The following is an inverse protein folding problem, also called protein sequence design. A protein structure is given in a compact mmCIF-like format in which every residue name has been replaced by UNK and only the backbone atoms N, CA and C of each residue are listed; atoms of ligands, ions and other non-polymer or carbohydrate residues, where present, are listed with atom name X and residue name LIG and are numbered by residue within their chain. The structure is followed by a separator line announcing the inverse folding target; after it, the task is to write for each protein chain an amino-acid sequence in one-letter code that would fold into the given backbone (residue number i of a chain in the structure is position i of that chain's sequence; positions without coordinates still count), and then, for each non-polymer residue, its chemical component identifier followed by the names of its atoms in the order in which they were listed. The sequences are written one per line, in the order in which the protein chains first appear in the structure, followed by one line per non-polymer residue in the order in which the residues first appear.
data_IF_651448096441
#
_entry.id   IF_651448096441
#
_cell.length_a   1.000
_cell.length_b   1.000
_cell.length_c   1.000
_cell.angle_alpha   90.00
_cell.angle_beta   90.00
_cell.angle_gamma   90.00
#
_symmetry.space_group_name_H-M   'P 1'
#
loop_
_entity.id
_entity.type
_entity.pdbx_description
1 polymer ?
#
# COMPACT_ATOMS: atom_id res chain seq x y z
N UNK A 1 15.51 15.28 -2.45
CA UNK A 1 16.65 14.59 -3.05
C UNK A 1 16.65 14.93 -4.47
N UNK A 2 17.75 15.67 -4.94
CA UNK A 2 18.68 16.06 -6.40
C UNK A 2 19.93 15.27 -6.09
N UNK A 3 20.35 13.90 -6.98
CA UNK A 3 20.97 13.23 -7.31
C UNK A 3 21.24 12.35 -7.11
N UNK A 4 20.36 11.03 -8.21
CA UNK A 4 21.25 10.07 -9.13
C UNK A 4 20.45 9.81 -10.19
N UNK A 5 20.63 10.98 -11.45
CA UNK A 5 20.18 10.39 -12.94
C UNK A 5 21.12 11.44 -13.76
N UNK A 6 22.21 10.29 -13.31
CA UNK A 6 23.07 10.71 -14.63
C UNK A 6 24.17 9.71 -14.63
N UNK A 7 23.79 8.10 -15.42
CA UNK A 7 24.61 7.58 -16.36
C UNK A 7 23.61 6.92 -17.52
N UNK A 8 24.13 7.84 -18.94
CA UNK A 8 23.18 7.17 -20.20
C UNK A 8 24.02 5.95 -20.38
N UNK A 9 23.42 4.46 -19.48
CA UNK A 9 23.64 3.47 -20.31
C UNK A 9 22.05 2.86 -20.94
N UNK A 10 21.46 2.14 -22.05
CA UNK A 10 20.54 1.39 -22.42
C UNK A 10 20.40 0.36 -21.56
N UNK A 11 19.66 1.03 -20.27
CA UNK A 11 19.31 -0.05 -18.96
C UNK A 11 18.00 -0.19 -19.44
N UNK A 12 17.10 -1.27 -19.41
CA UNK A 12 15.94 -0.93 -19.80
C UNK A 12 15.05 -1.46 -21.12
N UNK A 13 15.90 -1.73 -21.69
CA UNK A 13 15.11 -2.18 -22.96
C UNK A 13 14.42 -3.50 -22.92
N UNK A 14 13.08 -3.67 -23.30
CA UNK A 14 12.02 -4.66 -23.14
C UNK A 14 12.85 -5.51 -24.89
N UNK A 15 12.55 -6.48 -24.66
CA UNK A 15 12.75 -7.56 -25.81
C UNK A 15 11.47 -8.12 -26.18
N UNK A 16 10.84 -8.64 -27.13
CA UNK A 16 9.71 -9.26 -27.53
C UNK A 16 10.62 -11.17 -27.82
N UNK A 17 10.17 -12.03 -26.67
CA UNK A 17 10.46 -13.58 -26.64
C UNK A 17 9.38 -14.46 -27.39
N UNK A 18 10.01 -15.52 -27.92
CA UNK A 18 8.85 -16.34 -28.34
C UNK A 18 8.49 -16.81 -27.02
N UNK A 19 6.97 -17.46 -26.64
CA UNK A 19 6.53 -18.40 -25.46
C UNK A 19 6.08 -19.40 -26.42
N UNK A 20 6.11 -20.38 -25.70
CA UNK A 20 5.32 -21.84 -26.00
C UNK A 20 4.58 -21.79 -25.00
N UNK A 21 4.54 -20.82 -23.56
CA UNK A 21 3.12 -21.33 -22.54
C UNK A 21 2.32 -20.68 -23.04
N UNK A 22 1.07 -21.46 -22.96
CA UNK A 22 -0.23 -21.10 -23.71
C UNK A 22 -1.21 -20.28 -21.84
N UNK A 23 -0.44 -19.97 -21.21
CA UNK A 23 -1.03 -19.74 -20.11
C UNK A 23 -1.04 -18.36 -19.83
N UNK A 24 -1.68 -16.97 -19.46
CA UNK A 24 -1.35 -15.71 -19.10
C UNK A 24 -0.73 -15.74 -17.73
N UNK A 25 0.52 -14.77 -17.97
CA UNK A 25 1.67 -13.94 -16.79
C UNK A 25 1.55 -12.93 -16.74
N UNK A 26 1.03 -12.83 -15.34
CA UNK A 26 0.83 -11.33 -15.14
C UNK A 26 2.38 -10.70 -14.38
N UNK A 27 2.80 -10.09 -14.66
CA UNK A 27 4.09 -9.53 -14.54
C UNK A 27 4.09 -7.69 -14.09
N UNK A 28 4.41 -8.22 -12.71
CA UNK A 28 4.38 -6.50 -12.35
C UNK A 28 5.74 -6.31 -12.11
N UNK A 29 5.81 -4.94 -12.54
CA UNK A 29 6.85 -4.14 -12.75
C UNK A 29 7.30 -3.18 -11.44
N UNK A 30 8.38 -3.34 -10.58
CA UNK A 30 8.63 -3.09 -9.59
C UNK A 30 10.11 -2.41 -9.20
N UNK A 31 10.34 -1.41 -8.34
CA UNK A 31 11.61 -0.28 -8.69
C UNK A 31 12.65 -1.43 -7.63
N UNK A 32 13.82 -1.75 -8.01
CA UNK A 32 15.03 -2.14 -7.57
C UNK A 32 15.97 -1.02 -6.91
N UNK A 33 15.89 -0.64 -5.66
CA UNK A 33 16.25 0.37 -4.79
C UNK A 33 16.41 -0.27 -3.51
N UNK A 34 18.18 -0.62 -3.22
CA UNK A 34 18.45 -0.97 -2.06
C UNK A 34 18.37 -0.19 -0.98
N UNK A 35 17.90 -0.82 0.06
CA UNK A 35 17.79 -0.28 1.40
C UNK A 35 16.47 0.23 1.73
N UNK A 36 15.44 0.59 0.29
CA UNK A 36 14.63 1.34 0.24
C UNK A 36 13.19 0.71 0.71
N UNK A 37 12.49 0.70 1.83
CA UNK A 37 11.54 0.20 2.75
C UNK A 37 10.05 0.50 2.66
N UNK A 38 8.78 0.32 0.82
CA UNK A 38 7.63 0.52 0.82
C UNK A 38 6.81 -0.41 0.84
N UNK A 39 5.59 0.36 1.46
CA UNK A 39 4.69 -0.84 1.88
C UNK A 39 4.26 -0.83 0.36
N UNK A 40 4.12 -0.33 -0.89
CA UNK A 40 3.82 -0.56 -2.13
C UNK A 40 3.98 -1.95 -2.94
N UNK A 41 5.88 -1.71 -2.20
CA UNK A 41 6.59 -3.23 -2.71
C UNK A 41 5.87 -4.41 -2.18
N UNK A 42 5.65 -4.42 -0.86
CA UNK A 42 5.60 -5.90 0.03
C UNK A 42 4.13 -5.85 -0.97
N UNK A 43 2.81 -4.73 -1.07
CA UNK A 43 1.95 -5.34 -1.71
C UNK A 43 1.93 -6.02 -2.96
N UNK A 44 2.68 -5.61 -3.81
CA UNK A 44 3.02 -6.17 -5.22
C UNK A 44 3.44 -7.35 -5.28
N UNK A 45 4.39 -7.66 -4.29
CA UNK A 45 4.89 -8.93 -4.02
C UNK A 45 3.85 -10.09 -3.64
N UNK A 46 3.31 -9.40 -2.70
CA UNK A 46 2.04 -10.07 -2.00
C UNK A 46 1.18 -10.62 -3.05
N UNK A 47 0.31 -9.91 -3.53
CA UNK A 47 -0.39 -9.81 -4.69
C UNK A 47 0.24 -10.64 -5.72
N UNK A 48 1.42 -10.88 -6.27
CA UNK A 48 2.19 -11.43 -7.19
C UNK A 48 1.85 -12.92 -6.86
N UNK A 49 2.49 -13.62 -5.53
CA UNK A 49 2.13 -14.84 -4.50
C UNK A 49 0.08 -14.71 -4.75
N UNK A 50 -0.29 -14.59 -4.53
CA UNK A 50 -2.07 -14.32 -4.54
C UNK A 50 -2.47 -15.02 -5.76
N UNK A 51 -1.91 -14.40 -6.89
CA UNK A 51 -2.50 -14.68 -8.24
C UNK A 51 -1.89 -15.91 -8.61
N UNK A 52 -0.52 -16.50 -8.11
CA UNK A 52 -0.24 -17.59 -8.53
C UNK A 52 -1.11 -18.24 -7.74
N UNK A 53 -0.68 -18.53 -6.17
CA UNK A 53 -1.53 -19.29 -5.20
C UNK A 53 -3.01 -19.81 -5.36
N UNK A 54 -3.80 -18.66 -6.16
CA UNK A 54 -5.04 -19.09 -6.22
C UNK A 54 -5.45 -19.86 -7.82
N UNK A 55 -4.65 -20.34 -8.36
CA UNK A 55 -4.41 -20.94 -9.79
C UNK A 55 -5.38 -20.78 -10.71
N UNK A 56 -6.19 -19.37 -10.70
CA UNK A 56 -6.75 -19.26 -11.41
C UNK A 56 -7.23 -18.70 -12.58
N UNK A 57 -7.76 -20.00 -13.49
CA UNK A 57 -7.83 -20.07 -14.86
C UNK A 57 -6.33 -20.39 -15.49
N UNK A 58 -5.46 -20.93 -14.72
CA UNK A 58 -3.83 -21.25 -14.37
C UNK A 58 -2.83 -20.06 -14.85
N UNK A 59 -3.65 -18.77 -14.50
CA UNK A 59 -2.77 -17.35 -14.70
C UNK A 59 -1.80 -17.80 -13.76
N UNK A 60 -0.39 -17.25 -14.18
CA UNK A 60 0.83 -17.10 -13.39
C UNK A 60 0.85 -15.69 -13.31
N UNK A 61 1.82 -15.45 -11.98
CA UNK A 61 2.47 -14.28 -12.14
C UNK A 61 3.80 -13.93 -11.17
N UNK A 62 4.27 -12.88 -11.87
CA UNK A 62 6.22 -12.90 -11.35
C UNK A 62 6.20 -11.07 -11.73
N UNK A 63 7.38 -11.35 -10.26
CA UNK A 63 7.78 -9.59 -10.33
C UNK A 63 9.35 -9.47 -11.36
N UNK A 64 8.91 -8.48 -12.28
CA UNK A 64 10.11 -7.48 -13.11
C UNK A 64 10.77 -6.41 -12.43
N UNK A 65 11.86 -6.84 -12.16
CA UNK A 65 13.18 -5.93 -11.74
C UNK A 65 13.50 -4.69 -12.92
N UNK A 66 13.40 -4.26 -13.82
CA UNK A 66 13.67 -3.59 -15.19
C UNK A 66 15.11 -3.36 -14.95
N UNK A 67 16.00 -2.81 -14.28
CA UNK A 67 16.96 -2.61 -13.79
C UNK A 67 18.26 -3.29 -12.94
N UNK A 68 17.39 -4.26 -12.57
CA UNK A 68 18.08 -5.61 -11.66
C UNK A 68 17.27 -6.33 -11.22
N UNK A 69 17.33 -7.51 -12.30
CA UNK A 69 16.99 -8.82 -12.58
C UNK A 69 17.49 -9.44 -11.51
N UNK A 70 18.05 -9.30 -10.75
CA UNK A 70 18.85 -10.39 -9.77
C UNK A 70 18.05 -9.66 -8.39
N UNK A 71 17.36 -8.32 -8.17
CA UNK A 71 17.14 -7.37 -6.93
C UNK A 71 15.99 -8.70 -6.59
N UNK A 72 16.16 -8.51 -5.17
CA UNK A 72 14.88 -9.02 -4.31
C UNK A 72 14.60 -8.33 -3.11
N UNK A 73 13.46 -7.68 -2.26
CA UNK A 73 13.17 -7.15 -0.99
C UNK A 73 13.74 -8.23 0.12
N UNK A 74 14.67 -7.72 1.09
CA UNK A 74 14.94 -8.97 2.24
C UNK A 74 14.08 -8.61 3.62
N UNK A 75 13.53 -7.16 3.34
CA UNK A 75 12.74 -6.58 4.87
C UNK A 75 11.20 -7.36 5.06
N UNK A 76 10.80 -7.94 3.61
CA UNK A 76 9.56 -9.12 4.74
C UNK A 76 9.65 -10.30 3.98
N UNK A 77 9.10 -11.15 3.94
CA UNK A 77 9.16 -12.65 3.84
C UNK A 77 8.48 -12.65 2.65
N UNK A 78 8.64 -13.50 1.62
CA UNK A 78 7.98 -13.40 0.75
C UNK A 78 8.12 -14.97 -0.56
N UNK A 79 8.04 -15.22 -1.19
CA UNK A 79 7.72 -16.44 -2.41
C UNK A 79 7.57 -16.33 -3.42
N UNK A 80 7.21 -14.74 -3.81
CA UNK A 80 6.80 -14.38 -5.01
C UNK A 80 7.83 -14.59 -6.28
N UNK A 81 7.73 -14.99 -7.29
CA UNK A 81 8.52 -15.51 -8.38
C UNK A 81 9.05 -14.35 -9.24
N UNK A 82 10.74 -14.68 -9.24
CA UNK A 82 11.35 -13.25 -10.18
C UNK A 82 11.38 -13.37 -11.53
N UNK A 83 10.56 -12.60 -12.63
CA UNK A 83 11.17 -12.62 -13.86
C UNK A 83 12.79 -12.08 -14.12
N UNK A 84 13.81 -13.40 -14.58
CA UNK A 84 15.08 -13.00 -14.90
C UNK A 84 15.59 -12.12 -16.05
N UNK A 85 14.62 -11.71 -17.09
CA UNK A 85 14.82 -10.91 -17.87
C UNK A 85 13.91 -9.94 -18.47
N UNK A 86 14.25 -8.69 -19.28
CA UNK A 86 13.39 -8.12 -20.17
C UNK A 86 12.78 -8.48 -21.06
N UNK A 87 12.61 -9.75 -21.24
CA UNK A 87 12.06 -10.65 -22.68
C UNK A 87 10.63 -10.92 -22.51
N UNK A 88 9.73 -10.41 -23.23
CA UNK A 88 8.13 -10.60 -22.99
C UNK A 88 7.90 -10.70 -23.96
N UNK A 89 6.49 -11.92 -23.74
CA UNK A 89 5.65 -12.44 -25.10
C UNK A 89 4.16 -11.51 -25.05
N UNK A 90 4.28 -11.17 -26.50
CA UNK A 90 2.41 -10.28 -26.87
C UNK A 90 1.83 -11.38 -26.21
N UNK A 91 1.90 -12.76 -26.71
CA UNK A 91 0.89 -13.74 -26.67
C UNK A 91 0.57 -13.99 -24.94
N UNK A 92 1.24 -14.21 -24.17
CA UNK A 92 0.97 -14.57 -23.03
C UNK A 92 1.30 -13.47 -21.44
N UNK A 93 2.21 -12.28 -21.80
CA UNK A 93 2.37 -11.55 -20.88
C UNK A 93 1.52 -10.45 -21.06
N UNK A 94 0.87 -9.63 -19.47
CA UNK A 94 0.34 -8.75 -19.36
C UNK A 94 1.00 -7.94 -18.29
N UNK A 95 1.51 -6.72 -18.13
CA UNK A 95 2.39 -6.40 -17.83
C UNK A 95 1.69 -5.01 -16.62
N UNK A 96 1.45 -5.19 -15.36
CA UNK A 96 1.14 -4.20 -14.35
C UNK A 96 2.42 -3.08 -13.90
N UNK A 97 2.14 -2.07 -14.36
CA UNK A 97 2.89 -0.85 -14.22
C UNK A 97 2.94 0.13 -12.30
N UNK A 98 3.50 -0.03 -11.77
CA UNK A 98 3.32 1.12 -10.68
C UNK A 98 2.99 2.18 -11.15
N UNK A 99 2.71 3.23 -10.71
CA UNK A 99 2.13 4.76 -11.41
C UNK A 99 3.35 5.45 -11.00
N UNK A 100 4.30 5.31 -10.45
CA UNK A 100 5.60 6.08 -10.35
C UNK A 100 6.66 5.75 -11.45
N UNK A 101 6.42 4.29 -12.30
CA UNK A 101 7.08 4.39 -13.10
C UNK A 101 6.41 4.27 -14.98
N UNK A 102 4.87 4.86 -14.58
CA UNK A 102 4.20 4.63 -15.79
C UNK A 102 4.73 5.02 -17.03
N UNK A 103 5.20 6.45 -17.38
CA UNK A 103 5.55 6.57 -18.47
C UNK A 103 7.14 5.92 -19.20
N UNK A 104 8.00 5.92 -18.58
CA UNK A 104 9.26 5.30 -19.09
C UNK A 104 8.48 3.80 -20.22
N UNK A 105 8.11 3.07 -18.89
CA UNK A 105 7.69 1.75 -19.41
C UNK A 105 6.30 1.70 -20.22
N UNK A 106 5.11 2.18 -20.17
CA UNK A 106 4.04 2.44 -20.99
C UNK A 106 3.89 2.59 -22.52
N UNK A 107 4.91 3.76 -22.53
CA UNK A 107 6.07 4.02 -24.16
C UNK A 107 6.05 2.84 -24.87
N UNK A 108 7.34 2.02 -24.17
CA UNK A 108 8.06 0.69 -24.94
C UNK A 108 7.01 -0.13 -24.80
N UNK A 109 6.44 -0.63 -24.09
CA UNK A 109 5.29 -1.62 -24.42
C UNK A 109 4.45 -1.03 -25.11
N UNK A 110 4.07 -0.21 -25.37
CA UNK A 110 3.17 0.16 -26.21
C UNK A 110 3.88 0.07 -27.78
N UNK A 111 4.70 0.27 -27.77
CA UNK A 111 5.43 0.44 -29.08
C UNK A 111 6.06 -1.73 -29.52
N UNK A 112 5.65 -2.27 -28.47
CA UNK A 112 5.74 -3.75 -28.71
C UNK A 112 4.86 -4.51 -28.65
N UNK A 113 4.02 -3.51 -28.91
CA UNK A 113 2.36 -4.38 -28.84
C UNK A 113 1.98 -4.98 -27.51
N UNK A 114 2.83 -4.65 -26.36
CA UNK A 114 2.72 -5.64 -25.10
C UNK A 114 1.22 -5.02 -24.33
N UNK A 115 0.34 -6.00 -24.63
CA UNK A 115 -0.72 -5.43 -23.27
C UNK A 115 -0.48 -5.03 -21.90
N UNK A 116 -1.00 -3.55 -21.15
CA UNK A 116 -0.55 -3.46 -20.03
C UNK A 116 -1.86 -2.54 -19.03
N UNK A 117 -1.64 -2.80 -17.74
CA UNK A 117 -2.33 -2.02 -17.08
C UNK A 117 -1.60 -1.00 -15.89
N UNK A 118 -1.71 -0.35 -15.34
CA UNK A 118 -1.39 0.21 -14.56
C UNK A 118 -1.78 -0.05 -13.07
N UNK A 119 -1.13 0.31 -11.79
CA UNK A 119 -1.28 -0.42 -10.51
C UNK A 119 -1.28 1.10 -10.03
N UNK A 120 -1.95 1.82 -9.41
CA UNK A 120 -1.99 3.30 -8.97
C UNK A 120 -2.40 2.84 -6.97
N UNK A 121 -1.23 2.63 -6.67
CA UNK A 121 -1.09 2.55 -4.91
C UNK A 121 -1.05 3.90 -4.29
N UNK A 122 -0.79 4.50 -4.61
CA UNK A 122 -1.42 6.46 -3.76
C UNK A 122 -1.77 7.29 -5.01
N UNK A 123 -2.78 7.86 -5.21
CA UNK A 123 -2.98 8.21 -5.97
C UNK A 123 -2.41 9.89 -6.17
N UNK A 124 -2.03 10.59 -5.28
CA UNK A 124 -1.57 11.84 -4.92
C UNK A 124 0.29 11.61 -5.06
N UNK A 125 0.72 10.50 -5.71
CA UNK A 125 1.86 10.31 -6.93
C UNK A 125 1.97 10.25 -8.19
N UNK A 126 0.48 10.25 -9.11
CA UNK A 126 0.11 10.13 -10.01
C UNK A 126 0.86 11.46 -11.19
N UNK A 127 0.72 12.52 -10.16
CA UNK A 127 1.80 13.97 -10.73
C UNK A 127 3.28 13.23 -11.21
N UNK A 128 4.28 12.36 -10.13
CA UNK A 128 5.45 12.05 -9.76
C UNK A 128 6.25 11.92 -11.51
N UNK A 129 5.35 10.96 -12.31
CA UNK A 129 5.73 10.40 -13.67
C UNK A 129 5.99 11.71 -14.59
N UNK A 130 5.33 13.17 -14.43
CA UNK A 130 6.09 14.42 -15.04
C UNK A 130 7.32 14.82 -14.92
N UNK A 131 7.72 14.15 -14.04
CA UNK A 131 9.26 14.50 -13.20
C UNK A 131 10.09 14.02 -14.50
N UNK A 132 9.83 12.81 -15.35
CA UNK A 132 11.10 12.13 -15.87
C UNK A 132 9.49 12.09 -17.39
N UNK A 133 9.15 12.72 -17.72
CA UNK A 133 7.94 12.84 -18.91
C UNK A 133 7.50 13.98 -18.97
N UNK A 134 6.35 14.29 -20.14
CA UNK A 134 5.43 14.75 -20.78
C UNK A 134 4.37 14.80 -20.14
N UNK A 135 3.24 15.28 -20.25
CA UNK A 135 1.77 15.18 -19.53
C UNK A 135 1.66 14.68 -21.07
N UNK A 136 1.77 14.92 -22.00
CA UNK A 136 1.21 14.19 -23.90
C UNK A 136 1.72 12.85 -23.28
N UNK A 137 2.83 12.01 -22.33
CA UNK A 137 3.39 10.68 -22.31
C UNK A 137 2.07 10.00 -21.63
N UNK A 138 2.17 11.27 -20.53
CA UNK A 138 1.20 10.59 -18.87
C UNK A 138 -0.11 9.85 -19.67
N UNK A 139 -0.52 10.91 -20.43
CA UNK A 139 -2.04 10.72 -20.98
C UNK A 139 -2.20 9.95 -21.60
N UNK A 140 -1.36 9.70 -22.64
CA UNK A 140 -1.11 8.60 -23.82
C UNK A 140 -1.21 6.95 -22.75
N UNK A 141 -0.52 7.23 -21.64
CA UNK A 141 -0.21 5.97 -21.07
C UNK A 141 -1.49 5.34 -20.11
N UNK A 142 -2.08 6.18 -19.58
CA UNK A 142 -3.08 6.10 -19.10
C UNK A 142 -4.34 5.22 -19.87
N UNK A 143 -4.62 6.27 -20.91
CA UNK A 143 -5.29 5.97 -22.32
C UNK A 143 -5.26 4.52 -23.01
N UNK A 144 -4.02 4.19 -23.30
CA UNK A 144 -3.77 2.84 -23.56
C UNK A 144 -3.50 1.80 -22.57
N UNK A 145 -3.43 2.55 -21.59
CA UNK A 145 -3.70 0.51 -20.61
C UNK A 145 -5.16 0.55 -20.53
N UNK A 146 -5.29 -0.91 -20.41
CA UNK A 146 -6.38 -2.05 -20.69
C UNK A 146 -7.33 -1.62 -19.30
N UNK A 147 -6.73 -1.82 -18.08
CA UNK A 147 -6.82 -1.32 -16.89
C UNK A 147 -5.99 -0.58 -15.96
N UNK A 148 -6.94 0.00 -14.75
CA UNK A 148 -6.20 0.59 -14.27
C UNK A 148 -6.56 0.38 -12.95
N UNK A 149 -5.55 -0.18 -11.68
CA UNK A 149 -5.75 -1.03 -10.55
C UNK A 149 -5.95 0.23 -9.41
N UNK A 150 -6.66 0.37 -8.70
CA UNK A 150 -6.46 1.19 -7.66
C UNK A 150 -6.52 0.75 -6.22
N UNK A 151 -6.25 1.01 -4.93
CA UNK A 151 -5.72 1.11 -3.83
C UNK A 151 -6.92 0.87 -2.98
N UNK A 152 -7.95 2.19 -3.29
CA UNK A 152 -9.10 2.59 -2.31
C UNK A 152 -9.75 3.68 -3.49
N UNK A 153 -10.92 3.55 -2.50
CA UNK A 153 -11.84 4.45 -2.92
C UNK A 153 -11.22 5.82 -3.34
N UNK A 154 -10.66 6.30 -2.63
CA UNK A 154 -9.90 7.66 -2.78
C UNK A 154 -8.91 7.47 -3.46
N UNK A 155 -8.12 6.33 -3.67
CA UNK A 155 -7.74 6.52 -5.17
C UNK A 155 -8.04 6.45 -6.47
N UNK A 156 -9.53 5.61 -6.49
CA UNK A 156 -9.93 5.67 -7.36
C UNK A 156 -10.62 6.81 -8.11
N UNK A 157 -10.94 7.87 -7.00
CA UNK A 157 -11.37 9.20 -6.75
C UNK A 157 -10.01 9.94 -7.66
N UNK A 158 -9.09 9.95 -7.39
CA UNK A 158 -7.67 10.61 -7.50
C UNK A 158 -7.94 10.28 -9.41
N UNK A 159 -7.94 9.44 -9.30
CA UNK A 159 -7.34 8.90 -11.19
C UNK A 159 -8.69 9.73 -11.59
N UNK A 160 -9.88 9.85 -11.52
CA UNK A 160 -11.42 9.90 -12.34
C UNK A 160 -10.69 11.36 -12.48
N UNK A 161 -10.74 12.21 -11.37
CA UNK A 161 -10.33 13.62 -11.40
C UNK A 161 -9.35 14.03 -12.41
N UNK A 162 -8.00 13.00 -12.18
CA UNK A 162 -6.68 13.29 -13.05
C UNK A 162 -7.09 12.95 -14.71
N UNK A 163 -7.89 11.37 -15.06
CA UNK A 163 -8.11 10.77 -16.16
C UNK A 163 -9.47 10.55 -16.31
N UNK A 164 -9.73 11.77 -16.72
CA UNK A 164 -11.75 11.63 -16.63
C UNK A 164 -12.43 10.59 -17.49
N UNK A 165 -11.65 10.70 -18.62
CA UNK A 165 -11.87 9.87 -19.95
C UNK A 165 -11.85 8.16 -20.00
N UNK A 166 -11.21 7.85 -18.60
CA UNK A 166 -10.71 6.53 -18.14
C UNK A 166 -11.34 5.92 -16.79
N UNK A 167 -12.13 6.97 -16.54
CA UNK A 167 -12.67 6.71 -15.45
C UNK A 167 -13.37 4.86 -15.19
N UNK A 168 -13.92 4.43 -16.46
CA UNK A 168 -14.41 3.49 -16.92
C UNK A 168 -13.59 1.91 -16.73
N UNK A 169 -11.98 2.44 -16.80
CA UNK A 169 -10.99 1.58 -16.73
C UNK A 169 -10.63 1.07 -15.22
N UNK A 170 -10.95 1.99 -14.00
CA UNK A 170 -10.79 1.94 -12.77
C UNK A 170 -11.64 0.55 -12.19
N UNK A 171 -10.46 -0.30 -11.71
CA UNK A 171 -11.01 -1.42 -10.84
C UNK A 171 -10.53 -1.49 -9.52
N UNK A 172 -11.25 -1.58 -8.45
CA UNK A 172 -10.54 -1.46 -7.32
C UNK A 172 -9.78 -3.08 -6.93
N UNK A 173 -9.09 -2.87 -6.44
CA UNK A 173 -7.85 -3.83 -5.61
C UNK A 173 -7.61 -4.17 -4.23
N UNK A 174 -8.11 -4.88 -3.28
CA UNK A 174 -7.64 -4.82 -1.53
C UNK A 174 -6.42 -5.50 -1.92
N UNK A 175 -5.69 -4.67 -0.50
CA UNK A 175 -4.59 -6.05 -0.33
C UNK A 175 -5.42 -6.41 1.24
N UNK A 176 -4.57 -7.21 1.64
CA UNK A 176 -4.81 -7.86 3.26
C UNK A 176 -3.67 -8.19 3.88
N UNK A 177 -4.38 -7.86 5.25
CA UNK A 177 -3.48 -8.00 6.08
C UNK A 177 -3.91 -9.19 7.36
N UNK A 178 -3.21 -10.10 7.71
CA UNK A 178 -3.14 -11.12 8.06
C UNK A 178 -3.37 -10.59 9.99
N UNK A 179 -4.63 -10.72 10.06
CA UNK A 179 -5.16 -10.51 11.58
C UNK A 179 -5.00 -12.09 12.28
N UNK A 180 -4.36 -12.64 12.29
CA UNK A 180 -4.20 -13.95 12.61
C UNK A 180 -2.31 -13.94 13.64
N UNK A 181 -1.76 -12.59 12.65
CA UNK A 181 -0.37 -12.33 12.94
C UNK A 181 -0.34 -10.49 13.85
N UNK A 182 -1.04 -10.29 13.32
CA UNK A 182 -1.48 -8.55 14.25
C UNK A 182 -3.43 -8.48 14.77
N UNK A 183 -2.86 -9.32 16.07
CA UNK A 183 -4.05 -9.90 17.26
C UNK A 183 -3.49 -9.12 18.48
N UNK A 184 -4.06 -8.66 19.37
CA UNK A 184 -4.14 -7.68 20.81
C UNK A 184 -3.28 -8.86 21.26
N UNK A 185 -2.60 -8.49 22.19
CA UNK A 185 -1.88 -9.40 23.30
C UNK A 185 -2.87 -9.18 24.41
N UNK A 186 -2.56 -10.76 25.44
CA UNK A 186 -3.62 -10.55 26.40
C UNK A 186 -3.38 -9.54 27.40
N UNK A 187 -2.11 -9.12 27.73
CA UNK A 187 -2.06 -7.95 28.79
C UNK A 187 -1.75 -6.90 27.88
N UNK A 188 -2.10 -5.69 27.11
CA UNK A 188 -1.11 -4.49 27.06
C UNK A 188 -1.08 -3.98 27.73
N UNK A 189 -0.04 -3.33 27.52
CA UNK A 189 1.04 -2.14 28.29
C UNK A 189 0.45 -0.77 27.98
N UNK A 190 0.65 -0.16 29.03
CA UNK A 190 0.25 1.56 28.80
C UNK A 190 1.28 2.02 28.08
N UNK A 191 1.21 1.94 26.38
CA UNK A 191 2.21 1.89 25.26
C UNK A 191 2.00 2.67 24.41
N UNK A 192 2.24 3.97 23.85
CA UNK A 192 2.28 4.48 23.28
C UNK A 192 2.85 4.43 21.88
N UNK A 193 2.25 4.24 20.03
CA UNK A 193 3.71 3.76 19.78
C UNK A 193 3.21 4.81 18.62
N UNK A 194 4.24 4.85 17.16
CA UNK A 194 4.59 5.98 16.36
C UNK A 194 5.20 5.41 15.54
N UNK A 195 5.24 5.50 13.82
CA UNK A 195 6.39 5.84 12.77
C UNK A 195 6.68 6.95 12.54
N UNK A 196 8.01 7.60 13.00
CA UNK A 196 8.90 8.59 13.05
C UNK A 196 8.52 9.00 11.49
N UNK A 197 8.83 8.30 10.56
CA UNK A 197 9.45 8.60 8.99
C UNK A 197 8.34 9.37 8.43
N UNK A 198 7.36 9.96 8.35
CA UNK A 198 6.27 10.44 7.49
C UNK A 198 6.19 11.39 8.45
N UNK A 199 5.87 12.68 8.10
CA UNK A 199 5.32 13.49 8.35
C UNK A 199 6.44 13.76 10.02
N UNK A 200 7.76 14.15 10.08
CA UNK A 200 8.67 13.94 11.29
C UNK A 200 8.90 15.09 12.00
N UNK A 201 8.50 16.09 11.43
CA UNK A 201 8.37 17.83 11.95
C UNK A 201 7.03 17.39 13.11
N UNK A 202 5.77 16.53 12.61
CA UNK A 202 5.07 16.37 13.41
C UNK A 202 4.76 15.85 13.81
N UNK A 203 5.16 14.61 14.10
CA UNK A 203 5.85 13.26 15.05
C UNK A 203 6.46 13.90 16.40
N UNK A 204 7.46 14.59 16.19
CA UNK A 204 8.27 15.36 16.72
C UNK A 204 7.74 16.41 17.69
N UNK A 205 6.87 17.31 17.41
CA UNK A 205 6.00 18.01 18.23
C UNK A 205 5.20 17.35 19.31
N UNK A 206 4.08 16.22 18.44
CA UNK A 206 3.15 14.92 19.29
C UNK A 206 4.02 14.61 20.34
N UNK A 207 5.40 13.96 19.95
CA UNK A 207 6.07 13.23 20.98
C UNK A 207 6.30 14.07 22.60
N UNK A 208 7.24 15.82 21.95
CA UNK A 208 7.54 16.84 22.79
C UNK A 208 6.62 16.94 23.58
N UNK A 209 5.04 17.41 23.15
CA UNK A 209 4.47 17.65 24.36
C UNK A 209 3.84 16.88 24.76
N UNK A 210 3.51 15.45 24.48
CA UNK A 210 3.43 14.29 25.22
C UNK A 210 3.95 13.88 26.34
N UNK A 211 5.09 14.05 25.94
CA UNK A 211 6.26 13.45 26.93
C UNK A 211 6.12 14.57 28.48
N UNK A 212 5.40 16.05 28.30
CA UNK A 212 5.42 16.46 29.37
C UNK A 212 4.17 16.26 29.91
N UNK A 213 3.17 15.75 29.55
CA UNK A 213 2.06 15.61 29.47
C UNK A 213 1.54 14.22 30.04
N UNK A 214 1.97 13.08 30.02
CA UNK A 214 1.51 11.47 29.91
C UNK A 214 1.74 11.33 31.88
N UNK A 215 0.60 10.92 31.87
CA UNK A 215 0.20 10.33 33.31
C UNK A 215 1.28 8.78 33.41
N UNK A 216 1.62 8.92 34.93
CA UNK A 216 2.83 7.97 35.37
C UNK A 216 2.03 6.63 34.68
N UNK A 217 3.05 5.81 34.23
CA UNK A 217 3.26 4.48 33.72
C UNK A 217 2.88 4.57 31.87
N UNK A 218 2.62 5.81 31.47
CA UNK A 218 2.67 5.62 30.56
C UNK A 218 4.21 5.97 29.66
N UNK A 219 3.70 5.30 28.27
CA UNK A 219 5.43 5.94 27.65
C UNK A 219 5.23 6.12 26.00
N UNK A 220 5.89 6.51 25.02
CA UNK A 220 5.98 6.51 23.94
C UNK A 220 6.81 5.40 23.49
N UNK A 221 7.30 4.58 22.30
CA UNK A 221 8.15 4.01 21.98
C UNK A 221 7.89 4.24 19.92
N UNK A 222 8.79 4.42 19.76
CA UNK A 222 8.77 4.37 18.03
C UNK A 222 8.97 2.81 17.42
N UNK A 223 7.91 2.71 16.47
CA UNK A 223 7.93 1.37 15.09
C UNK A 223 8.98 1.87 14.56
N UNK A 224 10.32 1.37 14.79
CA UNK A 224 11.37 1.81 13.58
C UNK A 224 12.40 0.96 13.83
N UNK A 225 12.74 0.69 12.37
CA UNK A 225 13.88 -0.91 12.20
C UNK A 225 13.49 -1.94 12.64
N UNK A 226 12.50 -1.95 12.78
CA UNK A 226 11.54 -3.57 12.77
C UNK A 226 11.29 -4.36 11.63
N UNK A 227 11.26 -5.56 11.08
CA UNK A 227 10.77 -6.28 10.33
C UNK A 227 9.22 -6.70 10.99
N UNK A 228 8.35 -6.99 10.09
CA UNK A 228 6.81 -7.09 10.52
C UNK A 228 6.90 -7.85 11.88
N UNK A 229 7.45 -9.22 12.13
CA UNK A 229 7.15 -9.68 13.25
C UNK A 229 7.62 -9.12 14.73
N UNK A 230 8.38 -7.70 14.52
CA UNK A 230 8.70 -7.44 15.65
C UNK A 230 7.76 -5.74 15.69
N UNK A 231 7.17 -5.66 14.37
CA UNK A 231 6.11 -4.53 14.07
C UNK A 231 4.94 -4.68 14.98
N UNK A 232 4.62 -6.15 14.45
CA UNK A 232 3.56 -7.12 14.99
C UNK A 232 2.89 -7.28 16.73
N UNK A 233 4.94 -7.36 16.95
CA UNK A 233 4.65 -7.64 18.81
C UNK A 233 4.46 -6.58 19.04
N UNK A 234 5.44 -5.23 18.64
CA UNK A 234 5.58 -4.47 19.34
C UNK A 234 3.73 -3.26 19.58
N UNK A 235 3.00 -3.91 18.33
CA UNK A 235 1.81 -2.94 18.31
C UNK A 235 0.68 -3.84 19.33
N UNK A 236 0.86 -5.33 19.30
CA UNK A 236 -0.11 -6.07 19.83
C UNK A 236 0.44 -5.55 21.47
N UNK A 237 1.13 -4.93 21.88
CA UNK A 237 1.14 -4.97 23.21
C UNK A 237 1.17 -3.52 23.32
N UNK A 238 0.97 -2.38 22.20
CA UNK A 238 0.71 -1.02 22.85
C UNK A 238 -0.53 -0.84 22.91
N UNK A 239 -0.84 0.25 23.70
CA UNK A 239 -2.46 0.82 23.86
C UNK A 239 -3.01 1.48 22.45
N UNK A 240 -2.11 2.51 22.04
CA UNK A 240 -2.57 3.26 21.25
C UNK A 240 -1.52 3.73 19.88
N UNK A 241 -2.39 4.09 18.83
CA UNK A 241 -1.02 4.24 17.88
C UNK A 241 -1.20 5.09 17.38
N UNK A 242 -0.28 6.47 16.92
CA UNK A 242 -0.11 7.68 16.32
C UNK A 242 -0.21 7.58 15.26
N UNK A 243 -1.23 7.86 13.90
CA UNK A 243 -1.04 8.04 12.84
C UNK A 243 -0.60 9.23 12.03
N UNK A 244 0.63 9.23 11.44
CA UNK A 244 1.29 10.64 10.84
C UNK A 244 0.88 10.46 9.27
N UNK A 245 -0.23 9.85 8.63
CA UNK A 245 0.16 10.18 7.20
C UNK A 245 -0.21 11.58 6.98
N UNK A 246 0.84 11.14 5.70
CA UNK A 246 0.45 12.92 4.84
C UNK A 246 -0.67 12.44 3.38
N UNK A 247 -0.33 11.89 2.69
CA UNK A 247 -0.79 11.55 1.32
C UNK A 247 -0.64 10.15 0.79
N UNK A 248 -1.66 9.33 1.27
CA UNK A 248 -1.41 7.76 1.30
C UNK A 248 -2.61 7.56 0.42
N UNK A 249 -2.52 6.49 -0.79
CA UNK A 249 -3.99 6.27 -1.52
C UNK A 249 -4.51 4.99 -0.33
N UNK A 250 -3.94 4.27 0.86
CA UNK A 250 -4.57 3.32 1.65
C UNK A 250 -2.97 2.96 2.38
N UNK A 251 -2.88 3.51 3.67
CA UNK A 251 -1.88 3.18 4.32
C UNK A 251 -1.88 1.80 5.53
N UNK A 252 -0.95 1.08 5.34
CA UNK A 252 -1.47 -0.23 5.84
C UNK A 252 -1.33 0.11 7.98
N UNK A 253 -0.33 0.85 8.28
CA UNK A 253 0.26 0.91 9.61
C UNK A 253 -1.38 0.97 10.55
N UNK A 254 -1.98 2.10 10.00
CA UNK A 254 -3.39 2.22 11.25
C UNK A 254 -4.27 1.27 11.00
N UNK A 255 -4.33 -0.01 9.91
CA UNK A 255 -5.30 -1.16 9.70
C UNK A 255 -4.62 -1.89 10.78
N UNK A 256 -2.93 -2.29 10.59
CA UNK A 256 -2.02 -3.47 11.51
C UNK A 256 -2.32 -2.90 13.13
N UNK A 257 -2.25 -1.49 12.99
CA UNK A 257 -2.60 -1.24 14.72
C UNK A 257 -4.16 -1.54 15.33
N UNK A 258 -5.38 -1.17 14.75
CA UNK A 258 -6.67 -1.12 14.82
C UNK A 258 -6.67 -2.45 15.21
N UNK A 259 -5.96 -3.84 14.17
CA UNK A 259 -6.43 -5.32 14.20
C UNK A 259 -5.68 -5.59 15.71
N UNK A 260 -4.48 -5.27 15.67
CA UNK A 260 -3.95 -5.37 17.04
C UNK A 260 -4.52 -4.72 18.49
N UNK A 261 -5.26 -4.44 18.08
CA UNK A 261 -6.38 -4.06 18.89
C UNK A 261 -6.05 -2.43 19.82
N UNK A 262 -5.38 -1.69 18.78
CA UNK A 262 -4.81 -0.41 19.29
C UNK A 262 -6.26 0.71 19.28
N UNK A 263 -6.11 1.66 19.97
CA UNK A 263 -6.85 2.94 19.45
C UNK A 263 -5.72 4.00 18.74
N UNK A 264 -6.63 4.04 17.46
CA UNK A 264 -5.77 4.68 16.04
C UNK A 264 -6.00 6.66 16.43
N UNK A 265 -4.97 7.01 16.39
CA UNK A 265 -5.17 8.65 16.72
C UNK A 265 -4.74 9.40 15.87
N UNK A 266 -4.73 10.09 15.02
CA UNK A 266 -4.42 10.95 13.88
C UNK A 266 -5.12 11.26 12.36
N UNK A 267 -4.12 11.29 11.18
CA UNK A 267 -4.61 11.42 10.56
C UNK A 267 -4.57 10.58 9.52
N UNK A 268 -5.75 10.94 7.87
CA UNK A 268 -6.08 9.45 7.11
C UNK A 268 -5.22 9.62 6.57
N UNK A 269 -4.04 9.90 6.09
CA UNK A 269 -3.70 10.63 4.62
C UNK A 269 -4.44 10.05 3.74
N UNK A 270 -5.88 10.99 3.95
CA UNK A 270 -6.79 11.43 2.87
C UNK A 270 -7.47 9.75 2.66
N UNK A 271 -6.88 9.00 2.40
CA UNK A 271 -6.84 7.48 1.72
C UNK A 271 -7.78 6.30 2.73
N UNK A 272 -7.17 6.63 4.00
CA UNK A 272 -7.98 6.15 4.99
C UNK A 272 -9.18 6.49 5.86
N UNK A 273 -9.61 7.03 4.87
CA UNK A 273 -11.01 7.51 5.22
C UNK A 273 -12.38 6.60 5.30
N UNK A 274 -11.52 5.57 4.20
CA UNK A 274 -12.80 4.99 3.77
C UNK A 274 -13.05 3.53 5.43
N UNK A 275 -11.90 3.68 5.82
CA UNK A 275 -12.01 2.30 7.06
C UNK A 275 -12.03 3.55 8.23
N UNK A 276 -11.92 4.76 8.63
CA UNK A 276 -11.90 5.95 9.50
C UNK A 276 -12.79 5.49 10.78
N UNK A 277 -13.21 4.78 11.27
CA UNK A 277 -14.46 4.16 12.28
C UNK A 277 -14.21 4.63 13.47
N UNK A 278 -14.85 5.82 14.18
CA UNK A 278 -14.57 5.91 16.12
C UNK A 278 -15.67 4.59 16.27
N UNK A 279 -15.30 4.48 17.43
CA UNK A 279 -13.79 4.84 18.36
C UNK A 279 -12.86 4.02 18.22
N UNK A 280 -12.74 3.64 17.12
CA UNK A 280 -11.54 3.01 16.93
C UNK A 280 -10.38 3.57 16.52
N UNK A 281 -10.69 4.39 15.53
CA UNK A 281 -10.06 5.72 14.57
C UNK A 281 -10.81 6.96 15.32
N UNK A 282 -9.72 7.60 15.73
CA UNK A 282 -9.78 9.02 15.88
C UNK A 282 -9.36 9.76 15.24
N UNK A 283 -10.33 10.68 14.34
CA UNK A 283 -9.57 11.95 13.37
C UNK A 283 -8.61 13.13 14.50
N UNK A 284 -7.67 13.60 13.51
CA UNK A 284 -7.57 14.52 13.71
C UNK A 284 -6.71 15.66 12.31
N UNK A 285 -7.45 16.64 12.35
CA UNK A 285 -7.14 17.41 11.00
C UNK A 285 -5.86 17.57 11.33
N UNK A 286 -5.24 17.57 9.93
CA UNK A 286 -3.53 17.61 9.37
C UNK A 286 -2.90 19.04 10.00
N UNK A 287 -2.15 19.03 10.69
CA UNK A 287 -1.35 20.24 11.41
C UNK A 287 -1.85 20.46 12.80
N UNK A 288 -2.83 20.53 13.05
CA UNK A 288 -3.48 20.12 14.63
C UNK A 288 -3.25 19.99 15.73
N UNK A 289 -1.69 19.57 15.92
CA UNK A 289 -0.67 19.28 17.21
C UNK A 289 -1.31 19.51 18.12
N UNK A 290 -2.44 20.52 18.63
CA UNK A 290 -2.58 20.63 19.97
C UNK A 290 -3.85 19.51 20.78
N UNK A 291 -4.78 19.90 19.68
CA UNK A 291 -5.85 18.72 19.21
C UNK A 291 -5.36 17.25 19.01
N UNK A 292 -4.36 17.19 18.18
CA UNK A 292 -3.59 15.51 18.59
C UNK A 292 -3.23 15.44 19.81
N UNK A 293 -2.51 16.09 20.37
CA UNK A 293 -1.78 15.87 22.19
C UNK A 293 -3.27 15.62 22.71
N UNK A 294 -3.97 16.98 22.96
CA UNK A 294 -5.65 16.25 23.63
C UNK A 294 -6.20 15.17 23.51
N UNK A 295 -6.24 14.95 22.71
CA UNK A 295 -7.23 13.86 22.05
C UNK A 295 -6.34 11.96 22.14
N UNK A 296 -4.90 12.25 22.31
CA UNK A 296 -4.11 11.57 23.52
C UNK A 296 -4.58 11.35 24.88
N UNK A 297 -4.86 12.21 25.52
CA UNK A 297 -4.65 12.60 26.82
C UNK A 297 -6.03 11.74 27.13
N UNK A 298 -7.14 12.51 26.81
CA UNK A 298 -8.29 12.44 26.79
C UNK A 298 -9.02 10.43 26.45
N UNK A 299 -7.84 10.21 25.08
CA UNK A 299 -8.03 8.58 25.20
C UNK A 299 -7.50 7.57 26.03
N UNK A 300 -6.51 8.20 27.12
CA UNK A 300 -5.90 7.75 27.95
C UNK A 300 -6.94 7.59 29.08
N UNK A 301 -7.30 8.42 29.35
CA UNK A 301 -8.33 8.76 30.64
C UNK A 301 -9.67 7.88 30.29
N UNK A 302 -9.78 7.47 28.93
CA UNK A 302 -10.91 6.79 28.37
C UNK A 302 -10.44 5.16 28.97
N UNK A 303 -9.29 4.96 28.55
CA UNK A 303 -8.85 3.63 28.68
C UNK A 303 -9.16 3.51 30.37
N UNK A 304 -8.41 4.11 30.97
CA UNK A 304 -8.22 4.05 32.13
C UNK A 304 -9.57 3.94 32.98
N UNK A 305 -10.91 4.20 32.56
CA UNK A 305 -12.28 4.30 33.32
C UNK A 305 -13.02 3.16 32.91
N UNK A 306 -12.23 1.88 31.94
CA UNK A 306 -12.72 0.58 31.61
C UNK A 306 -14.04 0.32 31.67
N UNK A 307 -15.01 1.29 30.16
CA UNK A 307 -16.05 0.99 29.79
C UNK A 307 -16.15 -0.22 29.00
N UNK A 308 -17.15 -1.42 29.93
CA UNK A 308 -17.50 -2.39 29.00
C UNK A 308 -18.22 -2.06 27.48
N UNK A 309 -18.67 -1.21 27.04
CA UNK A 309 -19.51 -0.76 26.02
C UNK A 309 -18.82 -0.23 25.09
N UNK A 310 -17.72 0.09 25.18
CA UNK A 310 -16.78 0.74 24.43
C UNK A 310 -15.77 -0.58 23.64
N UNK A 311 -15.21 -1.34 24.38
CA UNK A 311 -14.82 -2.43 24.50
C UNK A 311 -15.46 -3.42 23.52
N UNK A 312 -16.32 -3.95 23.21
CA UNK A 312 -17.75 -4.17 22.13
C UNK A 312 -17.88 -3.27 21.04
N UNK A 313 -17.92 -2.09 20.65
CA UNK A 313 -17.90 -1.07 19.95
C UNK A 313 -16.44 -1.11 19.43
N UNK A 314 -15.98 -1.03 20.03
CA UNK A 314 -14.47 -1.29 19.34
C UNK A 314 -14.22 -2.36 18.57
N UNK A 315 -14.53 -3.25 19.23
CA UNK A 315 -14.82 -5.26 18.71
C UNK A 315 -15.23 -4.76 17.56
N UNK A 316 -16.54 -4.77 17.08
CA UNK A 316 -17.13 -4.82 15.84
C UNK A 316 -16.53 -4.22 15.06
N UNK A 317 -15.91 -2.75 14.84
CA UNK A 317 -15.64 -2.18 13.78
C UNK A 317 -14.06 -2.85 13.10
N UNK A 318 -13.28 -3.65 14.56
CA UNK A 318 -12.15 -4.22 13.87
C UNK A 318 -12.48 -5.85 13.11
N UNK A 319 -13.75 -6.31 13.55
CA UNK A 319 -14.37 -7.53 12.75
C UNK A 319 -14.36 -6.84 11.38
N UNK A 320 -15.60 -6.12 11.22
CA UNK A 320 -15.12 -5.29 10.05
C UNK A 320 -14.18 -4.84 8.85
N UNK A 321 -13.22 -4.11 9.51
CA UNK A 321 -11.94 -4.12 9.54
C UNK A 321 -11.03 -5.37 8.67
N UNK A 322 -11.01 -6.31 9.33
CA UNK A 322 -10.64 -7.54 9.14
C UNK A 322 -10.98 -7.90 8.22
N UNK A 323 -12.21 -8.21 7.88
CA UNK A 323 -13.22 -8.72 6.88
C UNK A 323 -12.91 -8.21 5.59
N UNK A 324 -12.78 -6.92 5.14
CA UNK A 324 -12.21 -5.25 4.93
C UNK A 324 -11.01 -5.89 4.18
N UNK A 325 -10.06 -5.87 4.53
CA UNK A 325 -8.96 -6.20 4.49
C UNK A 325 -8.09 -7.44 4.65
N UNK A 326 -9.40 -8.64 4.22
CA UNK A 326 -9.42 -9.99 4.50
C UNK A 326 -8.31 -10.24 3.49
N UNK A 327 -7.37 -12.24 3.27
CA UNK A 327 -7.04 -12.61 2.10
C UNK A 327 -8.32 -13.02 1.17
N UNK A 328 -9.21 -13.10 1.51
CA UNK A 328 -10.66 -13.43 0.64
C UNK A 328 -11.22 -11.83 -0.28
N UNK A 329 -11.00 -11.28 0.48
CA UNK A 329 -11.18 -9.62 -0.21
C UNK A 329 -10.37 -9.48 -1.56
N UNK A 330 -8.71 -9.94 -1.08
CA UNK A 330 -8.08 -9.57 -2.15
C UNK A 330 -8.18 -10.68 -3.19
N UNK A 331 -8.15 -11.61 -2.47
CA UNK A 331 -8.60 -12.84 -3.52
C UNK A 331 -9.64 -12.02 -4.69
N UNK A 332 -10.73 -12.21 -3.98
CA UNK A 332 -12.12 -11.52 -4.95
C UNK A 332 -11.70 -10.52 -5.94
N UNK A 333 -11.09 -9.64 -5.26
CA UNK A 333 -10.97 -7.88 -6.13
C UNK A 333 -9.83 -8.43 -7.52
N UNK A 334 -9.02 -9.20 -7.07
CA UNK A 334 -8.19 -9.82 -7.80
C UNK A 334 -8.70 -10.91 -9.15
N UNK A 335 -8.97 -11.52 -8.58
CA UNK A 335 -10.15 -11.87 -9.98
C UNK A 335 -10.75 -11.47 -10.80
N UNK A 336 -11.94 -10.54 -10.28
CA UNK A 336 -12.22 -9.42 -10.97
C UNK A 336 -11.31 -8.73 -12.21
N UNK A 337 -10.36 -8.37 -11.67
CA UNK A 337 -9.40 -7.88 -12.67
C UNK A 337 -8.76 -8.95 -13.00
N UNK A 338 -8.58 -10.19 -13.35
CA UNK A 338 -8.12 -11.05 -13.63
C UNK A 338 -9.34 -11.34 -15.23
N UNK A 339 -10.41 -11.72 -14.84
CA UNK A 339 -11.53 -11.98 -15.50
C UNK A 339 -11.53 -10.84 -16.77
N UNK A 340 -11.23 -9.52 -16.54
CA UNK A 340 -11.22 -8.13 -17.04
C UNK A 340 -10.03 -8.40 -18.52
N UNK A 341 -8.68 -8.88 -17.49
CA UNK A 341 -7.31 -9.13 -18.94
C UNK A 341 -7.56 -10.38 -19.74
N UNK A 342 -8.42 -11.54 -19.16
CA UNK A 342 -8.55 -12.29 -19.60
C UNK A 342 -9.38 -12.27 -20.75
N UNK A 343 -10.58 -11.69 -20.67
CA UNK A 343 -11.74 -11.68 -21.21
C UNK A 343 -12.03 -9.59 -21.59
N UNK A 344 -11.25 -8.78 -22.49
CA UNK A 344 -11.07 -7.70 -22.78
C UNK A 344 -12.18 -7.50 -23.16
N UNK A 345 -13.25 -6.60 -22.73
CA UNK A 345 -14.61 -6.01 -23.70
C UNK A 345 -14.67 -5.30 -24.47
N UNK A 346 -14.61 -5.43 -25.82
CA UNK A 346 -14.73 -5.36 -27.38
C UNK A 346 -14.93 -3.58 -27.54
#
# INVERSE_FOLDING_TARGET
MRSVLTSKKEKNVYQLGVTSKSSLNIVFIDPAIEGYKAGGDKVIYKQSEVIHQMSYHGVTSQILHPDNHRFKHTWFEHNAQLKESNILSVDSDFVIIPEVMVIPHAKMLASLGIRYGIYVQNGYSASIPLYVGSDEDLNAAYRNAEIILSISDDTSECIALAFPSEASKIQRIFYSVDSSKFKPHTQKENLITYMPRKLARHSDLVKFFLEHNLPSGWRLAPVHGLNEDGVAELLSRSKIFLSFSEFEGCPLPPVEAALAGNLVIGYTGEGAREYWTPPVFNLIDCGDVKNFVTKVLDSIKLLESKSQVYDTQCQSIREGLADRYSKLAEQNSLKQALDHIIHPSN
#
